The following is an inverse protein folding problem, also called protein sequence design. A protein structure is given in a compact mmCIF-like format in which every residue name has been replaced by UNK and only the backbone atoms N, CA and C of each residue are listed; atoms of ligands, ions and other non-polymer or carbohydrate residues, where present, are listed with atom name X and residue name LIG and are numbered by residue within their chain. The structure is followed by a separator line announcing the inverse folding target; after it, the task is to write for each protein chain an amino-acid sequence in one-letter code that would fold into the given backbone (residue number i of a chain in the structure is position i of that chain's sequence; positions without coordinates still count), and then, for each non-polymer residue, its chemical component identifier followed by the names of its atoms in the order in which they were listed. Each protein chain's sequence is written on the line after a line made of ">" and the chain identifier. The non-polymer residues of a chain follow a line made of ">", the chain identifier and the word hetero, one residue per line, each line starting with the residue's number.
data_IF_925396422428
#
_entry.id   IF_925396422428
#
_cell.length_a   1.000
_cell.length_b   1.000
_cell.length_c   1.000
_cell.angle_alpha   90.00
_cell.angle_beta   90.00
_cell.angle_gamma   90.00
#
_symmetry.space_group_name_H-M   'P 1'
#
loop_
_entity.id
_entity.type
_entity.pdbx_description
1 polymer ?
#
# COMPACT_ATOMS: atom_id res chain seq x y z
N UNK A 1 50.78 -23.84 8.08
CA UNK A 1 49.92 -24.20 7.18
C UNK A 1 48.88 -22.49 7.72
N UNK A 2 48.65 -21.15 6.97
CA UNK A 2 47.90 -20.20 7.76
C UNK A 2 46.77 -19.92 6.75
N UNK A 3 45.56 -20.17 7.54
CA UNK A 3 44.23 -19.97 6.76
C UNK A 3 43.75 -18.52 6.27
N UNK A 4 43.58 -18.53 5.30
CA UNK A 4 43.16 -16.70 5.26
C UNK A 4 41.35 -17.28 4.87
N UNK A 5 40.85 -16.46 6.23
CA UNK A 5 39.05 -16.35 6.56
C UNK A 5 39.31 -14.86 5.12
N UNK A 6 38.53 -15.77 4.06
CA UNK A 6 37.81 -14.66 3.07
C UNK A 6 36.92 -13.69 3.72
N UNK A 7 37.46 -12.39 3.51
CA UNK A 7 36.24 -11.64 3.92
C UNK A 7 34.83 -11.05 3.29
N UNK A 8 33.86 -11.59 3.51
CA UNK A 8 32.92 -11.47 3.36
C UNK A 8 32.23 -10.44 2.02
N UNK A 9 32.14 -10.59 1.00
CA UNK A 9 31.82 -8.72 -0.01
C UNK A 9 30.80 -7.71 0.82
N UNK A 10 31.29 -6.59 1.04
CA UNK A 10 30.59 -5.31 1.46
C UNK A 10 28.72 -5.45 1.39
N UNK A 11 27.93 -5.91 2.03
CA UNK A 11 26.31 -5.95 1.45
C UNK A 11 26.60 -4.33 0.80
N UNK A 12 25.79 -3.97 -0.14
CA UNK A 12 25.39 -2.85 -0.40
C UNK A 12 24.43 -2.38 0.84
N UNK A 13 24.31 -1.09 1.72
CA UNK A 13 23.75 -0.37 2.38
C UNK A 13 22.52 0.03 1.15
N UNK A 14 21.28 -0.69 1.14
CA UNK A 14 20.16 0.14 0.34
C UNK A 14 19.79 1.26 1.96
N UNK A 15 19.59 2.45 1.05
CA UNK A 15 18.88 3.70 1.55
C UNK A 15 17.57 3.25 2.04
N UNK A 16 17.29 4.76 3.02
CA UNK A 16 16.03 4.62 3.69
C UNK A 16 14.93 4.35 2.14
N UNK A 17 14.07 3.65 3.20
CA UNK A 17 12.75 3.15 2.18
C UNK A 17 11.81 4.15 1.76
N UNK A 18 12.09 4.77 0.46
CA UNK A 18 10.89 5.94 -0.34
C UNK A 18 9.81 5.58 0.64
N UNK A 19 8.83 4.78 1.27
CA UNK A 19 7.45 5.19 1.92
C UNK A 19 8.21 5.67 3.50
N UNK A 20 8.88 5.39 3.70
CA UNK A 20 9.51 6.00 5.45
C UNK A 20 9.50 7.48 4.88
N UNK A 21 10.67 7.79 3.91
CA UNK A 21 11.20 9.50 4.08
C UNK A 21 9.44 10.17 3.52
N UNK A 22 8.19 9.60 2.70
CA UNK A 22 6.82 9.76 2.58
C UNK A 22 6.63 10.52 3.92
N UNK A 23 6.62 9.57 4.79
CA UNK A 23 5.99 9.62 6.02
C UNK A 23 6.29 11.20 6.97
N UNK A 24 7.64 11.39 6.75
CA UNK A 24 7.96 12.49 7.08
C UNK A 24 7.83 13.87 6.58
N UNK A 25 7.07 13.53 5.51
CA UNK A 25 6.69 14.88 4.77
C UNK A 25 5.55 15.65 5.47
N UNK A 26 5.58 17.16 5.63
CA UNK A 26 4.73 17.82 6.43
C UNK A 26 3.47 18.11 5.10
N UNK A 27 2.34 17.34 6.05
CA UNK A 27 1.30 17.73 4.56
C UNK A 27 0.37 19.16 5.08
N UNK A 28 0.09 20.03 4.09
CA UNK A 28 -0.24 20.97 4.50
C UNK A 28 -1.88 21.04 4.91
N UNK A 29 -2.17 22.17 5.90
CA UNK A 29 -3.31 22.12 6.83
C UNK A 29 -4.78 21.50 6.02
N UNK A 30 -5.42 20.46 6.62
CA UNK A 30 -6.33 20.44 6.39
C UNK A 30 -7.26 20.58 5.53
N UNK A 31 -8.12 20.36 4.19
CA UNK A 31 -8.81 21.19 3.71
C UNK A 31 -10.37 21.01 4.29
N UNK A 32 -11.04 21.69 4.47
CA UNK A 32 -12.43 21.57 5.05
C UNK A 32 -13.65 20.87 3.49
N UNK A 33 -12.94 21.16 2.30
CA UNK A 33 -13.92 20.56 1.75
C UNK A 33 -13.13 19.05 0.82
N UNK A 34 -12.22 18.73 1.62
CA UNK A 34 -11.88 17.26 1.44
C UNK A 34 -11.83 16.28 2.73
N UNK A 35 -12.96 17.24 3.10
CA UNK A 35 -13.58 16.14 4.38
C UNK A 35 -14.42 15.84 3.83
N UNK A 36 -14.82 14.09 3.98
CA UNK A 36 -16.81 13.75 4.06
C UNK A 36 -17.31 13.94 5.49
N UNK A 37 -18.33 14.09 5.65
CA UNK A 37 -19.55 13.42 6.94
C UNK A 37 -19.80 12.28 6.26
N UNK A 38 -18.82 11.65 7.46
CA UNK A 38 -19.27 10.17 7.40
C UNK A 38 -20.94 9.51 8.22
N UNK A 39 -21.46 9.87 7.12
CA UNK A 39 -22.99 9.46 7.08
C UNK A 39 -23.31 8.18 8.41
N UNK A 40 -23.34 7.84 9.50
CA UNK A 40 -23.68 7.04 10.04
C UNK A 40 -24.72 6.10 9.40
N UNK A 41 -24.20 4.79 8.79
CA UNK A 41 -25.30 4.14 7.67
C UNK A 41 -25.99 2.84 8.71
N UNK A 42 -27.27 3.88 9.36
CA UNK A 42 -28.49 3.30 9.90
C UNK A 42 -28.95 2.36 9.12
N UNK A 43 -28.60 1.47 9.21
CA UNK A 43 -28.87 -0.17 8.23
C UNK A 43 -28.71 -1.23 9.04
N UNK A 44 -29.87 -1.37 9.77
CA UNK A 44 -29.99 -2.81 10.34
C UNK A 44 -30.10 -3.83 9.59
N UNK A 45 -29.52 -4.57 9.46
CA UNK A 45 -29.53 -6.25 9.08
C UNK A 45 -30.75 -6.50 8.29
N UNK A 46 -30.60 -6.46 6.79
CA UNK A 46 -31.72 -7.24 6.29
C UNK A 46 -31.29 -7.40 4.23
N UNK A 47 -30.94 -8.50 4.36
CA UNK A 47 -30.44 -8.91 3.20
C UNK A 47 -31.19 -8.85 2.00
N UNK A 48 -30.97 -7.80 1.21
CA UNK A 48 -31.59 -7.62 0.04
C UNK A 48 -30.68 -6.44 -0.69
N UNK A 49 -30.04 -6.99 -1.92
CA UNK A 49 -29.53 -6.52 -2.90
C UNK A 49 -30.30 -4.99 -3.25
N UNK A 50 -30.44 -4.45 -2.74
CA UNK A 50 -31.43 -2.76 -2.93
C UNK A 50 -29.59 -2.67 -3.13
N UNK A 51 -29.29 -1.87 -4.66
CA UNK A 51 -28.79 -0.90 -5.18
C UNK A 51 -28.74 0.17 -4.56
N UNK A 52 -27.88 0.51 -3.36
CA UNK A 52 -28.67 1.80 -2.55
C UNK A 52 -27.79 2.76 -3.52
N UNK A 53 -28.74 3.93 -3.92
CA UNK A 53 -28.71 4.80 -4.94
C UNK A 53 -27.65 5.50 -4.24
N UNK A 54 -26.57 6.00 -4.66
CA UNK A 54 -25.62 6.65 -4.36
C UNK A 54 -25.27 8.17 -4.78
N UNK A 55 -25.67 8.31 -5.97
CA UNK A 55 -26.25 9.77 -6.61
C UNK A 55 -26.26 11.03 -5.44
N UNK A 56 -26.68 10.81 -4.49
CA UNK A 56 -26.23 11.82 -3.69
C UNK A 56 -25.54 11.82 -2.50
N UNK A 57 -24.44 11.20 -2.78
CA UNK A 57 -23.10 11.15 -2.16
C UNK A 57 -22.49 12.41 -2.80
N UNK A 58 -21.42 13.40 -1.85
CA UNK A 58 -20.86 14.49 -1.88
C UNK A 58 -19.54 13.90 -2.89
N UNK A 59 -19.28 14.55 -4.04
CA UNK A 59 -17.89 14.65 -4.74
C UNK A 59 -17.03 14.89 -4.36
N UNK A 60 -15.59 14.83 -4.50
CA UNK A 60 -14.44 15.56 -4.23
C UNK A 60 -14.38 16.41 -4.92
N UNK A 61 -13.93 17.75 -4.95
CA UNK A 61 -13.48 18.83 -5.99
C UNK A 61 -12.27 18.34 -6.89
N UNK A 62 -11.32 17.65 -6.18
CA UNK A 62 -10.38 16.98 -7.05
C UNK A 62 -10.81 15.73 -8.00
N UNK A 63 -12.18 15.42 -7.92
CA UNK A 63 -12.56 14.65 -8.55
C UNK A 63 -12.98 15.32 -10.28
N UNK A 64 -13.88 16.62 -10.17
CA UNK A 64 -14.04 16.86 -11.00
C UNK A 64 -12.99 17.16 -12.29
N UNK A 65 -11.73 17.10 -12.10
CA UNK A 65 -10.55 16.57 -12.90
C UNK A 65 -9.47 16.29 -13.22
N UNK A 66 -10.16 14.21 -12.40
CA UNK A 66 -9.27 13.62 -12.27
C UNK A 66 -8.82 12.87 -13.54
N UNK A 67 -9.42 13.09 -14.93
CA UNK A 67 -9.17 12.67 -16.04
C UNK A 67 -7.73 13.20 -16.49
N UNK A 68 -7.69 14.86 -16.19
CA UNK A 68 -6.40 15.57 -16.56
C UNK A 68 -5.16 15.54 -15.54
N UNK A 69 -5.42 14.88 -13.88
CA UNK A 69 -4.61 14.33 -13.07
C UNK A 69 -4.28 13.03 -13.69
N UNK A 70 -5.23 11.94 -13.94
CA UNK A 70 -4.82 10.88 -14.18
C UNK A 70 -3.62 11.25 -15.60
N UNK A 71 -4.32 11.52 -16.19
CA UNK A 71 -3.06 11.92 -17.45
C UNK A 71 -1.69 12.44 -17.19
N UNK A 72 -1.53 13.10 -16.46
CA UNK A 72 -0.20 13.61 -15.67
C UNK A 72 0.39 13.01 -14.82
N UNK A 73 -0.09 11.78 -14.83
CA UNK A 73 0.22 10.93 -13.79
C UNK A 73 0.80 10.01 -14.47
N UNK A 74 0.29 9.52 -15.79
CA UNK A 74 0.71 8.24 -16.85
C UNK A 74 1.46 8.04 -16.70
N UNK A 75 3.06 8.35 -16.94
CA UNK A 75 4.14 8.25 -16.66
C UNK A 75 5.02 8.04 -15.50
N UNK A 76 4.26 8.14 -14.91
CA UNK A 76 5.05 8.24 -13.69
C UNK A 76 5.05 6.72 -13.14
N UNK A 77 6.58 6.18 -12.55
CA UNK A 77 6.33 5.07 -12.11
C UNK A 77 6.20 4.60 -10.65
N UNK A 78 5.13 3.60 -10.19
CA UNK A 78 4.60 3.95 -8.97
C UNK A 78 5.60 3.19 -7.81
N UNK A 79 6.47 2.38 -8.04
CA UNK A 79 7.28 1.68 -7.82
C UNK A 79 8.32 2.50 -6.87
N UNK A 80 8.95 4.07 -7.43
CA UNK A 80 9.42 5.25 -6.94
C UNK A 80 8.33 6.01 -5.53
N UNK A 81 7.40 5.30 -5.46
CA UNK A 81 6.02 5.95 -4.44
C UNK A 81 6.01 4.66 -3.34
N UNK A 82 5.73 3.72 -3.89
CA UNK A 82 5.27 2.36 -2.81
C UNK A 82 6.06 1.70 -2.57
N UNK A 83 7.04 2.04 -3.19
CA UNK A 83 8.50 0.80 -3.51
C UNK A 83 8.54 -0.61 -4.28
N UNK A 84 9.17 -1.21 -4.78
CA UNK A 84 9.55 -2.57 -5.08
C UNK A 84 8.74 -3.45 -4.95
N UNK A 85 8.04 -3.21 -3.26
CA UNK A 85 8.57 -4.83 -2.10
C UNK A 85 7.03 -4.18 -1.08
N UNK A 86 5.61 -4.36 -0.97
CA UNK A 86 5.18 -4.26 -0.07
C UNK A 86 5.40 -5.10 1.11
N UNK A 87 5.50 -4.50 2.52
CA UNK A 87 5.62 -4.74 3.84
C UNK A 87 5.18 -5.77 4.37
N UNK A 88 4.96 -6.84 4.90
CA UNK A 88 4.78 -8.15 5.20
C UNK A 88 3.74 -7.86 6.27
N UNK A 89 2.42 -7.91 6.33
CA UNK A 89 1.26 -7.69 7.45
C UNK A 89 1.49 -8.94 8.68
N UNK A 90 2.54 -8.31 9.14
CA UNK A 90 2.88 -9.05 10.39
C UNK A 90 0.92 -8.92 11.18
N UNK A 91 -0.02 -9.72 11.27
CA UNK A 91 -1.27 -9.68 12.23
C UNK A 91 -1.15 -9.66 13.44
N UNK A 92 0.09 -10.05 14.30
CA UNK A 92 0.32 -9.81 15.52
C UNK A 92 0.38 -8.31 16.14
N UNK A 93 0.82 -7.52 14.96
CA UNK A 93 1.27 -5.89 15.16
C UNK A 93 0.23 -5.02 14.99
N UNK A 94 -1.12 -5.97 13.67
CA UNK A 94 -2.32 -5.58 13.73
C UNK A 94 -3.37 -5.39 14.45
N UNK A 95 -3.61 -6.64 14.69
CA UNK A 95 -4.51 -7.31 15.60
C UNK A 95 -4.07 -7.93 17.13
N UNK A 96 -3.39 -6.77 17.73
CA UNK A 96 -3.07 -7.19 18.58
C UNK A 96 -3.66 -7.56 20.04
N UNK A 97 -3.31 -8.32 20.85
CA UNK A 97 -3.88 -9.11 22.16
C UNK A 97 -4.77 -8.55 23.14
N UNK A 98 -4.34 -7.36 23.31
CA UNK A 98 -5.38 -6.68 24.00
C UNK A 98 -6.67 -5.95 23.21
N UNK A 99 -6.83 -6.40 21.79
CA UNK A 99 -8.20 -5.69 20.81
C UNK A 99 -8.77 -6.88 20.85
N UNK A 100 -8.69 -8.55 21.27
CA UNK A 100 -8.93 -9.85 21.56
C UNK A 100 -9.98 -9.38 22.87
N UNK A 101 -8.54 -9.24 24.21
CA UNK A 101 -9.30 -9.03 25.15
C UNK A 101 -10.28 -8.35 25.46
N UNK A 102 -10.64 -7.06 24.92
CA UNK A 102 -11.74 -6.13 24.94
C UNK A 102 -13.06 -6.89 24.29
N UNK A 103 -13.17 -7.40 23.26
CA UNK A 103 -13.77 -8.00 22.75
C UNK A 103 -14.42 -9.64 22.93
N UNK A 104 -13.99 -9.69 24.24
CA UNK A 104 -14.16 -10.99 25.22
C UNK A 104 -13.83 -12.29 24.17
N UNK A 105 -12.38 -12.36 23.38
CA UNK A 105 -12.28 -13.30 22.28
C UNK A 105 -10.79 -13.76 22.59
N UNK A 106 -10.53 -14.73 22.41
CA UNK A 106 -8.92 -15.19 21.98
C UNK A 106 -8.40 -15.16 20.36
N UNK A 107 -7.32 -14.96 20.34
CA UNK A 107 -6.67 -14.92 19.18
C UNK A 107 -6.72 -16.31 17.94
N UNK A 108 -7.81 -16.26 17.36
CA UNK A 108 -7.00 -17.52 16.60
C UNK A 108 -5.88 -18.17 15.94
N UNK A 109 -5.27 -19.23 16.45
CA UNK A 109 -4.32 -19.70 15.94
C UNK A 109 -4.50 -20.68 14.93
N UNK A 110 -4.21 -20.19 13.53
CA UNK A 110 -4.06 -21.34 12.81
C UNK A 110 -3.11 -21.37 11.80
N UNK A 111 -1.98 -22.10 11.61
CA UNK A 111 -1.15 -22.65 10.33
C UNK A 111 -1.73 -22.17 9.14
N UNK A 112 -0.70 -21.25 8.18
CA UNK A 112 -0.88 -21.41 6.80
C UNK A 112 -0.53 -22.85 6.15
N UNK A 113 -1.68 -22.95 5.43
CA UNK A 113 -0.82 -24.44 4.36
C UNK A 113 -0.21 -23.73 2.99
N UNK A 114 0.06 -24.31 2.03
CA UNK A 114 0.85 -23.76 1.08
C UNK A 114 0.32 -22.75 0.13
N UNK A 115 -1.14 -22.46 1.02
CA UNK A 115 -1.58 -20.97 0.36
C UNK A 115 -0.52 -19.73 0.78
N UNK A 116 0.35 -19.77 1.55
CA UNK A 116 0.96 -18.76 2.18
C UNK A 116 2.50 -18.45 1.80
N UNK A 117 2.90 -20.32 0.58
CA UNK A 117 4.24 -20.27 -0.08
C UNK A 117 3.84 -19.78 -1.46
N UNK A 118 4.38 -18.51 -1.53
CA UNK A 118 4.18 -17.83 -3.27
C UNK A 118 5.63 -17.84 -3.09
N UNK A 119 6.64 -18.38 -3.11
CA UNK A 119 8.13 -17.98 -3.52
C UNK A 119 8.65 -18.42 -4.95
N UNK A 120 7.80 -19.21 -5.54
CA UNK A 120 8.00 -19.14 -6.71
C UNK A 120 6.70 -18.59 -7.82
N UNK A 121 6.20 -17.97 -7.24
CA UNK A 121 5.33 -16.98 -8.08
C UNK A 121 5.90 -15.52 -8.21
N UNK A 122 7.13 -15.53 -7.46
CA UNK A 122 7.57 -14.05 -7.57
C UNK A 122 8.21 -13.39 -8.33
N UNK A 123 7.43 -12.30 -9.51
CA UNK A 123 8.47 -11.24 -10.53
C UNK A 123 9.27 -10.93 -10.36
N UNK A 124 10.03 -11.43 -11.65
CA UNK A 124 11.51 -11.37 -11.83
C UNK A 124 11.48 -9.87 -12.31
N UNK A 125 12.96 -9.19 -12.08
CA UNK A 125 12.93 -7.84 -12.57
C UNK A 125 13.18 -8.08 -13.87
N UNK A 126 13.59 -8.48 -14.95
CA UNK A 126 13.14 -8.78 -16.19
C UNK A 126 11.47 -8.39 -16.35
N UNK A 127 10.99 -9.12 -15.57
CA UNK A 127 8.94 -8.79 -15.70
C UNK A 127 8.70 -7.44 -15.21
N UNK A 128 9.30 -7.21 -14.91
CA UNK A 128 9.49 -5.75 -13.59
C UNK A 128 9.59 -4.66 -14.60
N UNK A 129 10.63 -4.54 -15.33
CA UNK A 129 11.39 -3.70 -16.33
C UNK A 129 10.53 -3.64 -17.51
N UNK A 130 9.92 -4.93 -17.93
CA UNK A 130 9.20 -4.86 -19.34
C UNK A 130 7.81 -4.66 -19.00
N UNK A 131 7.27 -4.87 -17.94
CA UNK A 131 5.97 -4.07 -17.36
C UNK A 131 6.61 -2.40 -17.83
N UNK A 132 7.21 -1.81 -17.01
CA UNK A 132 7.63 -0.15 -17.16
C UNK A 132 7.88 -0.15 -18.02
N UNK A 133 8.71 -0.43 -19.24
CA UNK A 133 8.44 0.21 -20.72
C UNK A 133 7.53 0.12 -21.41
N UNK A 134 6.51 -0.87 -21.44
CA UNK A 134 5.36 -1.02 -21.98
C UNK A 134 4.22 -0.09 -21.18
N UNK A 135 4.32 -0.23 -20.07
CA UNK A 135 3.10 1.39 -19.37
C UNK A 135 3.87 2.77 -19.80
N UNK A 136 5.17 3.09 -20.43
CA UNK A 136 5.76 4.25 -20.25
C UNK A 136 5.87 5.01 -19.01
N UNK A 137 6.27 4.07 -17.58
CA UNK A 137 6.85 4.64 -16.25
C UNK A 137 8.34 4.96 -16.52
N UNK A 138 8.29 6.25 -16.94
CA UNK A 138 9.22 7.00 -17.58
C UNK A 138 10.44 7.83 -16.11
N UNK A 139 8.93 8.70 -15.58
CA UNK A 139 9.65 9.36 -14.36
C UNK A 139 9.31 9.01 -13.45
N UNK A 140 10.86 9.16 -12.47
CA UNK A 140 10.37 8.88 -10.93
C UNK A 140 9.84 9.72 -10.64
N UNK A 141 9.17 9.53 -9.36
CA UNK A 141 8.94 10.43 -8.06
C UNK A 141 9.71 11.25 -7.50
N UNK A 142 9.88 12.41 -7.52
CA UNK A 142 11.25 13.28 -7.26
C UNK A 142 10.20 14.54 -6.05
N UNK A 143 10.84 14.95 -5.21
CA UNK A 143 10.16 16.12 -4.67
C UNK A 143 10.62 17.26 -4.35
N UNK A 144 11.18 17.39 -6.00
CA UNK A 144 11.68 18.96 -5.96
C UNK A 144 10.62 19.92 -5.98
#
# INVERSE_FOLDING_TARGET
>A
PSSRLAAAPAVPTFGPDPSQLLRKIELPAKRTEDNYEISECGCSDDEVEQVKDRSSKFVPTWCGTYLQVLASQADMDPDTIFTSKVPACTLEEVFQDALYKQAGKSRPKRQRGSSGDWRKDRLRREEVRDYKQRMGHTRAWNKE
#
